data_IF_509396312738
#
_entry.id   IF_509396312738
#
_cell.length_a   1.000
_cell.length_b   1.000
_cell.length_c   1.000
_cell.angle_alpha   90.00
_cell.angle_beta   90.00
_cell.angle_gamma   90.00
#
_symmetry.space_group_name_H-M   'P 1'
#
loop_
_entity.id
_entity.type
_entity.pdbx_description
1 polymer ?
#
# COMPACT_ATOMS: atom_id res chain seq x y z
N UNK A 1 83.04 0.16 11.44
CA UNK A 1 82.99 -0.89 12.90
C UNK A 1 81.76 -1.37 13.01
N UNK A 2 81.09 -1.77 12.52
CA UNK A 2 81.39 -3.82 12.66
C UNK A 2 80.95 -4.23 14.22
N UNK A 3 79.55 -5.18 13.50
CA UNK A 3 79.13 -6.32 14.04
C UNK A 3 78.55 -6.40 15.51
N UNK A 4 77.53 -6.96 15.84
CA UNK A 4 76.82 -8.23 15.17
C UNK A 4 75.70 -8.63 15.99
N UNK A 5 74.02 -8.89 15.41
CA UNK A 5 73.22 -10.47 15.75
C UNK A 5 71.84 -9.49 16.72
N UNK A 6 71.26 -10.31 16.51
CA UNK A 6 69.47 -10.21 16.55
C UNK A 6 68.42 -11.12 16.83
N UNK A 7 67.52 -10.92 17.03
CA UNK A 7 65.92 -12.08 17.25
C UNK A 7 64.85 -11.55 17.11
N UNK A 8 64.47 -11.60 15.84
CA UNK A 8 63.64 -12.55 15.67
C UNK A 8 61.91 -12.49 15.89
N UNK A 9 61.31 -12.72 14.88
CA UNK A 9 60.02 -13.30 15.14
C UNK A 9 58.85 -12.23 13.45
N UNK A 10 59.11 -13.20 12.25
CA UNK A 10 58.73 -14.14 11.76
C UNK A 10 56.54 -13.18 10.94
N UNK A 11 56.62 -14.09 9.86
CA UNK A 11 55.40 -13.93 9.27
C UNK A 11 54.64 -13.01 9.24
N UNK A 12 54.51 -12.06 7.51
CA UNK A 12 53.17 -11.76 6.80
C UNK A 12 51.81 -13.05 6.86
N UNK A 13 51.24 -12.53 6.79
CA UNK A 13 49.61 -12.88 6.06
C UNK A 13 48.93 -13.30 6.97
N UNK A 14 47.36 -12.82 7.34
CA UNK A 14 46.29 -12.46 6.61
C UNK A 14 45.32 -11.97 7.04
N UNK A 15 44.73 -11.05 6.22
CA UNK A 15 43.37 -10.61 6.29
C UNK A 15 42.43 -11.02 6.86
N UNK A 16 41.90 -10.68 7.96
CA UNK A 16 40.90 -11.33 8.73
C UNK A 16 39.92 -9.63 8.62
N UNK A 17 38.89 -9.72 7.64
CA UNK A 17 38.44 -8.54 7.59
C UNK A 17 37.26 -8.00 8.89
N UNK A 18 37.68 -7.04 9.55
CA UNK A 18 37.01 -6.86 10.71
C UNK A 18 35.85 -6.53 10.47
N UNK A 19 34.71 -6.85 10.65
CA UNK A 19 33.07 -6.81 10.40
C UNK A 19 32.76 -5.73 10.53
N UNK A 20 32.71 -5.17 8.84
CA UNK A 20 31.96 -4.10 8.90
C UNK A 20 30.19 -3.74 9.30
N UNK A 21 30.21 -3.44 10.90
CA UNK A 21 28.47 -3.14 10.84
C UNK A 21 27.90 -2.09 9.37
N UNK A 22 27.14 -2.85 8.62
CA UNK A 22 26.19 -2.38 8.25
C UNK A 22 25.28 -1.46 9.16
N UNK A 23 25.43 -0.52 9.83
CA UNK A 23 24.76 0.57 10.38
C UNK A 23 23.23 0.36 9.75
N UNK A 24 21.90 -0.15 10.75
CA UNK A 24 20.46 -0.09 10.32
C UNK A 24 20.47 1.07 8.99
N UNK A 25 20.39 0.15 8.29
CA UNK A 25 18.88 0.19 7.47
C UNK A 25 17.83 0.81 7.77
N UNK A 26 17.71 2.04 8.25
CA UNK A 26 16.23 2.50 9.32
C UNK A 26 15.68 2.95 7.55
N UNK A 27 14.90 1.89 7.37
CA UNK A 27 13.68 1.28 6.56
C UNK A 27 12.56 2.91 7.09
N UNK A 28 12.93 4.09 6.27
CA UNK A 28 12.16 5.05 6.00
C UNK A 28 11.26 4.67 5.34
N UNK A 29 10.66 3.89 5.43
CA UNK A 29 9.36 3.80 4.90
C UNK A 29 8.50 4.66 4.98
N UNK A 30 8.76 6.04 4.31
CA UNK A 30 7.77 7.13 3.63
C UNK A 30 6.84 7.21 4.84
N UNK A 31 6.85 7.55 5.68
CA UNK A 31 5.61 8.22 6.36
C UNK A 31 4.94 9.64 5.85
N UNK A 32 4.56 9.15 5.01
CA UNK A 32 3.49 10.39 4.15
C UNK A 32 2.51 11.10 5.65
N UNK A 33 3.58 12.61 5.84
CA UNK A 33 3.12 13.10 7.01
C UNK A 33 1.65 13.34 7.43
N UNK A 34 0.84 12.24 7.99
CA UNK A 34 -1.00 12.81 7.93
C UNK A 34 -0.92 14.43 8.53
N UNK A 35 -1.19 15.34 7.26
CA UNK A 35 -1.65 16.34 7.42
C UNK A 35 -3.24 16.54 7.59
N UNK A 36 -4.00 16.52 8.96
CA UNK A 36 -5.18 16.90 9.21
C UNK A 36 -6.43 16.48 8.21
N UNK A 37 -7.16 15.65 9.11
CA UNK A 37 -8.30 14.83 9.50
C UNK A 37 -9.03 14.71 7.94
N UNK A 38 -8.20 13.98 6.78
CA UNK A 38 -8.98 13.52 5.79
C UNK A 38 -9.11 12.15 5.65
N UNK A 39 -9.73 11.44 5.21
CA UNK A 39 -9.70 10.29 5.14
C UNK A 39 -9.35 10.21 4.13
N UNK A 40 -8.24 9.05 4.57
CA UNK A 40 -7.00 8.55 4.17
C UNK A 40 -7.02 7.63 3.00
N UNK A 41 -5.88 7.21 2.24
CA UNK A 41 -6.60 5.86 1.25
C UNK A 41 -6.61 4.58 2.14
N UNK A 42 -6.12 4.63 3.27
CA UNK A 42 -5.74 3.06 3.76
C UNK A 42 -7.37 2.72 4.95
N UNK A 43 -8.13 4.18 4.95
CA UNK A 43 -9.70 4.00 5.37
C UNK A 43 -10.36 3.68 4.19
N UNK A 44 -9.93 4.18 3.11
CA UNK A 44 -10.92 3.91 2.35
C UNK A 44 -11.04 2.48 1.93
N UNK A 45 -9.62 1.77 2.25
CA UNK A 45 -9.50 0.39 1.52
C UNK A 45 -10.29 -0.39 2.95
N UNK A 46 -10.23 -0.02 4.24
CA UNK A 46 -10.59 -0.31 5.33
C UNK A 46 -12.30 -0.52 5.06
N UNK A 47 -12.74 0.65 4.91
CA UNK A 47 -14.14 0.63 4.22
C UNK A 47 -14.43 -0.07 3.15
N UNK A 48 -14.18 -0.43 2.02
CA UNK A 48 -14.43 -1.15 1.08
C UNK A 48 -14.39 -2.41 1.78
N UNK A 49 -13.51 -3.06 2.37
CA UNK A 49 -13.64 -4.45 3.24
C UNK A 49 -14.36 -4.69 3.73
N UNK A 50 -15.04 -3.62 4.49
CA UNK A 50 -15.62 -4.01 5.74
C UNK A 50 -17.41 -3.85 4.93
N UNK A 51 -17.41 -3.46 3.23
CA UNK A 51 -18.68 -3.45 2.67
C UNK A 51 -18.65 -4.96 1.94
N UNK A 52 -17.82 -5.83 1.91
CA UNK A 52 -17.48 -6.67 1.58
C UNK A 52 -16.73 -7.14 0.11
N UNK A 53 -16.72 -5.60 -0.44
CA UNK A 53 -15.89 -5.73 -1.63
C UNK A 53 -14.35 -6.90 -1.63
N UNK A 54 -14.45 -7.74 -2.57
CA UNK A 54 -13.08 -8.78 -2.04
C UNK A 54 -11.90 -8.56 -3.21
N UNK A 55 -12.49 -7.77 -4.90
CA UNK A 55 -11.46 -7.60 -5.36
C UNK A 55 -12.48 -6.06 -6.09
N UNK A 56 -11.57 -5.04 -6.46
CA UNK A 56 -11.70 -3.50 -6.40
C UNK A 56 -11.11 -2.79 -6.76
N UNK A 57 -11.76 -1.58 -7.75
CA UNK A 57 -10.45 -0.60 -8.21
C UNK A 57 -10.65 0.63 -6.99
N UNK A 58 -9.85 1.43 -6.77
CA UNK A 58 -10.47 3.10 -6.52
C UNK A 58 -9.84 3.54 -6.92
N UNK A 59 -11.07 5.27 -7.54
CA UNK A 59 -10.82 6.12 -7.59
C UNK A 59 -10.89 7.20 -7.22
N UNK A 60 -9.37 7.84 -6.86
CA UNK A 60 -9.52 9.28 -6.33
C UNK A 60 -10.56 10.58 -6.14
N UNK A 61 -10.75 11.37 -5.50
CA UNK A 61 -11.27 12.65 -5.83
C UNK A 61 -10.53 13.48 -6.52
N UNK A 62 -11.14 13.94 -7.72
CA UNK A 62 -10.22 14.83 -8.25
C UNK A 62 -10.33 16.62 -8.61
N UNK A 63 -11.21 17.00 -7.27
CA UNK A 63 -11.35 18.32 -6.82
C UNK A 63 -11.75 18.07 -5.35
N UNK A 64 -11.92 18.86 -4.66
CA UNK A 64 -12.00 19.70 -3.24
C UNK A 64 -13.62 19.41 -3.33
N UNK A 65 -14.49 19.06 -3.72
CA UNK A 65 -16.17 18.62 -3.55
C UNK A 65 -15.97 17.21 -4.36
N UNK A 66 -14.70 16.76 -4.85
CA UNK A 66 -14.81 15.03 -5.39
C UNK A 66 -15.45 13.98 -4.55
N UNK A 67 -15.15 12.91 -4.32
CA UNK A 67 -15.27 11.54 -3.71
C UNK A 67 -14.36 10.54 -4.51
N UNK A 68 -14.49 9.51 -3.21
CA UNK A 68 -14.07 8.70 -3.38
C UNK A 68 -14.51 7.37 -4.38
N UNK A 69 -14.39 6.89 -5.30
CA UNK A 69 -14.98 5.83 -6.14
C UNK A 69 -14.92 4.46 -5.83
N UNK A 70 -15.12 3.27 -5.15
CA UNK A 70 -15.43 1.99 -4.96
C UNK A 70 -15.84 1.27 -5.96
N UNK A 71 -15.30 0.37 -6.62
CA UNK A 71 -16.02 -0.34 -8.21
C UNK A 71 -15.25 -1.72 -7.91
N UNK A 72 -16.26 -2.61 -8.25
CA UNK A 72 -15.89 -4.01 -8.76
C UNK A 72 -17.43 -4.73 -9.70
N UNK A 73 -17.06 -4.38 -10.69
CA UNK A 73 -17.55 -5.19 -12.10
C UNK A 73 -17.23 -6.03 -12.64
N UNK A 74 -18.00 -7.07 -13.52
CA UNK A 74 -17.66 -8.07 -14.62
C UNK A 74 -17.34 -7.39 -15.19
N UNK A 75 -18.11 -6.26 -15.97
CA UNK A 75 -17.65 -5.81 -17.20
C UNK A 75 -15.98 -5.27 -17.39
N UNK A 76 -15.35 -4.93 -16.05
CA UNK A 76 -14.18 -4.09 -16.61
C UNK A 76 -13.01 -5.83 -15.64
N UNK A 77 -13.78 -6.58 -15.70
CA UNK A 77 -12.84 -7.90 -15.18
C UNK A 77 -12.34 -7.65 -13.83
N UNK A 78 -12.81 -7.29 -13.20
CA UNK A 78 -12.19 -6.87 -11.96
C UNK A 78 -13.06 -8.13 -10.90
N UNK A 79 -14.56 -8.59 -11.18
CA UNK A 79 -14.59 -9.70 -10.86
C UNK A 79 -15.19 -10.67 -11.58
N UNK A 80 -15.57 -11.70 -11.18
CA UNK A 80 -16.46 -12.87 -12.25
C UNK A 80 -17.65 -12.73 -12.08
N UNK A 81 -18.16 -13.00 -10.71
CA UNK A 81 -19.65 -13.12 -10.40
C UNK A 81 -20.13 -11.59 -10.59
N UNK A 82 -21.44 -11.72 -11.51
CA UNK A 82 -21.88 -10.43 -11.63
C UNK A 82 -22.98 -9.77 -10.17
N UNK A 83 -23.06 -10.93 -9.40
CA UNK A 83 -23.96 -10.58 -7.83
C UNK A 83 -22.78 -9.73 -7.16
N UNK A 84 -21.72 -9.62 -7.59
CA UNK A 84 -20.94 -8.99 -6.75
C UNK A 84 -20.77 -7.32 -7.13
N UNK A 85 -21.50 -7.29 -8.48
CA UNK A 85 -21.25 -5.88 -8.87
C UNK A 85 -21.71 -4.80 -8.06
N UNK A 86 -20.65 -3.56 -7.68
CA UNK A 86 -20.87 -2.55 -7.01
C UNK A 86 -20.21 -1.58 -7.29
N UNK A 87 -20.40 -0.65 -7.02
CA UNK A 87 -20.31 0.74 -6.80
C UNK A 87 -19.94 1.91 -5.54
N UNK A 88 -19.66 1.98 -5.00
CA UNK A 88 -19.94 3.39 -3.70
C UNK A 88 -18.84 4.09 -4.12
N UNK A 89 -19.64 5.07 -3.32
CA UNK A 89 -19.31 6.81 -3.40
C UNK A 89 -18.96 7.15 -1.95
N UNK A 90 -17.33 7.73 -1.46
CA UNK A 90 -17.58 8.00 -0.59
C UNK A 90 -16.99 9.37 -0.02
N UNK A 91 -17.86 10.28 0.88
CA UNK A 91 -17.04 11.23 0.81
C UNK A 91 -15.36 11.54 1.20
N UNK A 92 -14.72 12.33 0.65
CA UNK A 92 -13.41 12.22 0.67
C UNK A 92 -12.79 13.33 1.98
N UNK A 93 -13.50 13.32 3.41
CA UNK A 93 -13.16 14.02 4.30
C UNK A 93 -13.87 13.22 5.17
N UNK A 94 -15.23 12.61 5.49
CA UNK A 94 -15.85 11.89 6.71
C UNK A 94 -15.66 10.50 6.15
N UNK A 95 -15.37 10.16 5.27
CA UNK A 95 -15.63 8.67 4.64
C UNK A 95 -17.32 8.03 4.52
N UNK A 96 -18.10 8.63 4.68
CA UNK A 96 -19.63 8.60 4.62
C UNK A 96 -19.74 8.09 3.31
N UNK A 97 -21.03 7.15 3.09
CA UNK A 97 -21.95 6.64 1.94
C UNK A 97 -22.30 8.02 1.29
N UNK A 98 -21.96 8.43 0.33
CA UNK A 98 -22.72 9.61 -0.43
C UNK A 98 -23.89 8.52 -1.32
N UNK A 99 -23.42 7.75 -1.89
CA UNK A 99 -24.25 7.31 -2.75
C UNK A 99 -23.77 5.70 -2.80
N UNK A 100 -24.54 4.55 -3.57
CA UNK A 100 -24.62 3.62 -3.69
C UNK A 100 -25.39 2.72 -4.68
N UNK A 101 -24.52 1.96 -5.56
CA UNK A 101 -25.40 0.93 -6.35
C UNK A 101 -24.71 -0.15 -6.69
N UNK A 102 -25.63 -1.42 -6.34
CA UNK A 102 -25.50 -2.80 -6.32
C UNK A 102 -26.13 -3.43 -7.26
N UNK A 103 -25.73 -4.55 -7.27
CA UNK A 103 -26.70 -5.71 -8.44
C UNK A 103 -27.93 -5.53 -7.60
N UNK A 104 -28.45 -5.41 -6.91
CA UNK A 104 -29.68 -5.79 -6.65
C UNK A 104 -29.97 -4.47 -6.74
N UNK A 105 -29.91 -3.31 -7.07
CA UNK A 105 -30.38 -2.57 -7.64
C UNK A 105 -30.97 -2.25 -9.17
N UNK A 106 -30.02 -3.24 -9.80
CA UNK A 106 -30.41 -3.86 -11.40
C UNK A 106 -31.87 -3.68 -11.76
N UNK A 107 -32.61 -3.12 -12.40
CA UNK A 107 -34.12 -3.99 -12.79
C UNK A 107 -34.07 -5.54 -12.99
N UNK A 108 -35.12 -6.17 -12.91
CA UNK A 108 -35.73 -6.82 -13.13
C UNK A 108 -34.98 -7.71 -14.85
N UNK A 109 -35.42 -6.96 -15.68
CA UNK A 109 -34.61 -7.20 -17.14
C UNK A 109 -33.22 -6.89 -17.40
N UNK A 110 -32.48 -6.54 -16.59
CA UNK A 110 -30.80 -6.55 -16.63
C UNK A 110 -30.48 -7.57 -15.62
N UNK A 111 -31.28 -8.67 -15.53
CA UNK A 111 -30.78 -9.81 -14.35
C UNK A 111 -30.51 -11.47 -15.16
N UNK A 112 -31.31 -11.37 -16.65
CA UNK A 112 -31.61 -12.30 -17.50
C UNK A 112 -30.66 -12.62 -18.42
#
# INVERSE_FOLDING_TARGET
>A
MSQDKPAEHVHQVEEASEAHDHSKMGEDHSQHVLSASNFSIDDVIAKAQSLGFTQYKVNFPRSETGVYTVAANTMGGDIIDPTQDRTTHLDQYSGRILGEVTWQDYNLFAKT
#
